data_IF_171425741495
#
_entry.id   IF_171425741495
#
_cell.length_a   1.000
_cell.length_b   1.000
_cell.length_c   1.000
_cell.angle_alpha   90.00
_cell.angle_beta   90.00
_cell.angle_gamma   90.00
#
_symmetry.space_group_name_H-M   'P 1'
#
loop_
_entity.id
_entity.type
_entity.pdbx_description
1 polymer ?
#
# COMPACT_ATOMS: atom_id res chain seq x y z
N UNK A 1 32.47 -40.11 -14.56
CA UNK A 1 31.40 -39.22 -14.25
C UNK A 1 29.95 -39.42 -13.43
N UNK A 2 29.70 -38.69 -12.60
CA UNK A 2 29.08 -38.38 -11.35
C UNK A 2 28.88 -37.35 -10.88
N UNK A 3 28.74 -36.10 -11.64
CA UNK A 3 27.75 -34.96 -11.12
C UNK A 3 26.34 -34.76 -11.88
N UNK A 4 25.86 -35.46 -12.19
CA UNK A 4 24.49 -35.82 -12.53
C UNK A 4 23.40 -36.51 -12.09
N UNK A 5 24.12 -37.08 -11.12
CA UNK A 5 22.51 -38.00 -10.18
C UNK A 5 22.59 -37.46 -9.11
N UNK A 6 22.93 -36.49 -8.27
CA UNK A 6 23.03 -35.70 -7.30
C UNK A 6 22.59 -34.68 -7.07
N UNK A 7 21.82 -33.62 -7.94
CA UNK A 7 21.38 -32.24 -7.90
C UNK A 7 20.39 -32.40 -8.76
N UNK A 8 19.37 -33.33 -9.42
CA UNK A 8 18.14 -33.49 -10.20
C UNK A 8 16.73 -33.19 -8.98
N UNK A 9 16.62 -33.91 -8.18
CA UNK A 9 15.86 -34.50 -7.12
C UNK A 9 15.38 -32.66 -5.82
N UNK A 10 16.24 -32.39 -5.65
CA UNK A 10 16.36 -31.58 -4.85
C UNK A 10 15.63 -29.97 -5.50
N UNK A 11 16.53 -29.76 -7.04
CA UNK A 11 15.74 -28.89 -8.05
C UNK A 11 14.29 -28.65 -8.44
N UNK A 12 14.02 -30.38 -8.36
CA UNK A 12 12.83 -30.73 -8.91
C UNK A 12 11.71 -30.16 -7.31
N UNK A 13 12.07 -30.62 -6.15
CA UNK A 13 11.04 -30.38 -5.07
C UNK A 13 11.38 -28.81 -5.00
N UNK A 14 12.32 -28.16 -5.10
CA UNK A 14 11.99 -26.69 -4.83
C UNK A 14 11.25 -26.04 -6.36
N UNK A 15 11.16 -26.68 -6.87
CA UNK A 15 10.15 -25.86 -8.04
C UNK A 15 9.07 -26.10 -7.91
N UNK A 16 8.43 -27.33 -7.69
CA UNK A 16 7.22 -28.06 -7.31
C UNK A 16 6.89 -27.53 -5.74
N UNK A 17 7.75 -27.11 -5.24
CA UNK A 17 7.26 -25.92 -3.93
C UNK A 17 6.85 -24.50 -4.37
N UNK A 18 7.94 -23.48 -5.04
CA UNK A 18 7.21 -22.78 -5.92
C UNK A 18 6.02 -22.60 -6.33
N UNK A 19 5.71 -23.79 -7.48
CA UNK A 19 4.59 -23.63 -7.73
C UNK A 19 3.57 -23.77 -7.14
N UNK A 20 3.74 -24.77 -6.08
CA UNK A 20 2.46 -24.91 -5.18
C UNK A 20 2.30 -23.65 -4.41
N UNK A 21 3.44 -23.00 -3.67
CA UNK A 21 2.90 -21.75 -3.25
C UNK A 21 2.47 -20.70 -4.02
N UNK A 22 2.51 -20.25 -5.64
CA UNK A 22 1.74 -19.97 -6.09
C UNK A 22 0.58 -20.27 -6.45
N UNK A 23 0.43 -21.07 -6.90
CA UNK A 23 -1.26 -22.08 -6.67
C UNK A 23 -2.22 -21.34 -5.57
N UNK A 24 -1.20 -21.37 -4.10
CA UNK A 24 -2.20 -21.50 -3.09
C UNK A 24 -2.39 -19.78 -3.06
N UNK A 25 -1.52 -19.02 -3.18
CA UNK A 25 -1.32 -17.55 -2.87
C UNK A 25 -2.48 -17.04 -4.03
N UNK A 26 -2.31 -17.94 -5.25
CA UNK A 26 -3.97 -17.22 -6.33
C UNK A 26 -5.22 -17.89 -5.78
N UNK A 27 -5.00 -19.13 -5.18
CA UNK A 27 -6.69 -19.43 -4.31
C UNK A 27 -6.92 -18.54 -3.11
N UNK A 28 -6.36 -18.45 -2.64
CA UNK A 28 -6.24 -17.22 -1.03
C UNK A 28 -6.82 -16.07 -2.08
N UNK A 29 -5.71 -15.24 -3.07
CA UNK A 29 -6.08 -14.30 -3.40
C UNK A 29 -7.60 -14.10 -4.13
N UNK A 30 -8.45 -15.04 -4.84
CA UNK A 30 -9.71 -15.58 -5.79
C UNK A 30 -10.56 -15.35 -4.34
N UNK A 31 -10.23 -16.55 -3.16
CA UNK A 31 -11.39 -16.26 -2.09
C UNK A 31 -11.53 -14.88 -1.44
N UNK A 32 -10.60 -13.84 -1.02
CA UNK A 32 -10.49 -12.73 -0.80
C UNK A 32 -10.83 -11.44 -1.54
N UNK A 33 -11.14 -11.73 -3.03
CA UNK A 33 -11.62 -10.99 -4.11
C UNK A 33 -13.12 -11.46 -4.10
N UNK A 34 -13.36 -12.39 -3.44
CA UNK A 34 -15.10 -13.07 -3.36
C UNK A 34 -15.70 -12.65 -2.04
N UNK A 35 -14.97 -12.92 -1.59
CA UNK A 35 -15.58 -12.31 0.53
C UNK A 35 -15.18 -10.98 1.20
N UNK A 36 -14.05 -10.43 0.77
CA UNK A 36 -13.37 -9.01 1.78
C UNK A 36 -13.37 -7.65 0.09
N UNK A 37 -14.32 -7.92 -0.78
CA UNK A 37 -14.57 -7.03 -1.71
C UNK A 37 -15.93 -6.04 -1.68
N UNK A 38 -15.71 -4.99 -1.95
CA UNK A 38 -17.49 -4.62 -1.91
C UNK A 38 -17.29 -3.83 -3.44
N UNK A 39 -18.46 -4.31 -4.30
CA UNK A 39 -18.97 -3.66 -5.19
C UNK A 39 -19.01 -1.94 -5.31
N UNK A 40 -19.39 -1.47 -4.25
CA UNK A 40 -18.92 -0.03 -3.88
C UNK A 40 -17.52 0.52 -4.27
N UNK A 41 -16.86 1.81 -4.71
CA UNK A 41 -15.96 2.51 -4.86
C UNK A 41 -15.74 2.84 -3.57
N UNK A 42 -14.75 2.73 -2.58
CA UNK A 42 -14.32 2.88 -1.40
C UNK A 42 -12.86 3.19 -1.37
N UNK A 43 -12.64 4.35 -1.37
CA UNK A 43 -10.60 4.65 -1.11
C UNK A 43 -10.77 5.45 0.63
N UNK A 44 -9.56 4.70 1.31
CA UNK A 44 -9.53 5.79 2.74
C UNK A 44 -8.00 6.03 2.57
N UNK A 45 -7.66 7.30 2.83
CA UNK A 45 -6.81 7.51 3.04
C UNK A 45 -6.32 7.60 4.83
N UNK A 46 -5.33 6.82 5.35
CA UNK A 46 -5.02 6.48 7.01
C UNK A 46 -3.74 7.57 7.08
N UNK A 47 -4.09 7.56 8.00
CA UNK A 47 -2.52 8.88 8.26
C UNK A 47 -1.15 7.54 8.84
N UNK A 48 -1.60 6.84 9.47
CA UNK A 48 -0.23 5.59 10.01
C UNK A 48 -0.65 4.71 9.96
N UNK A 49 0.36 3.51 9.95
CA UNK A 49 0.28 2.17 10.01
C UNK A 49 -0.41 1.67 11.14
N UNK A 50 -0.87 0.38 11.25
CA UNK A 50 -1.64 -0.04 13.08
C UNK A 50 -0.85 0.03 13.95
N UNK A 51 0.14 0.13 13.72
CA UNK A 51 1.59 0.49 15.14
C UNK A 51 2.34 1.48 15.38
N UNK A 52 1.52 3.02 14.55
CA UNK A 52 2.31 4.07 14.77
C UNK A 52 0.91 4.46 15.73
N UNK A 53 1.04 5.51 16.80
CA UNK A 53 0.37 6.70 17.01
C UNK A 53 0.07 7.68 15.91
N UNK A 54 -1.16 7.96 16.07
CA UNK A 54 -1.63 9.57 15.36
C UNK A 54 -1.38 10.73 16.01
N UNK A 55 -0.15 11.61 15.23
CA UNK A 55 0.54 12.68 16.26
C UNK A 55 -1.08 13.70 15.79
N UNK A 56 -0.77 14.60 16.89
CA UNK A 56 -1.70 15.97 17.16
C UNK A 56 -0.40 16.90 16.34
N UNK A 57 -0.53 17.81 15.39
CA UNK A 57 0.54 18.20 15.15
C UNK A 57 0.34 20.04 15.66
N UNK A 58 1.33 21.17 15.74
CA UNK A 58 0.82 21.83 16.11
C UNK A 58 1.52 22.90 14.68
N UNK A 59 0.57 23.39 13.69
CA UNK A 59 1.65 24.16 12.57
C UNK A 59 0.66 25.89 12.51
N UNK A 60 1.91 26.17 12.95
CA UNK A 60 1.77 28.09 13.05
C UNK A 60 0.65 28.43 14.39
N UNK A 61 0.83 27.38 15.15
CA UNK A 61 0.66 27.74 16.72
C UNK A 61 -0.99 27.49 16.23
N UNK A 62 -1.65 26.82 15.64
CA UNK A 62 -2.90 25.81 15.32
C UNK A 62 -2.54 24.15 15.65
N UNK A 63 -3.42 23.95 16.57
CA UNK A 63 -3.71 22.57 16.22
C UNK A 63 -4.25 22.14 14.99
N UNK A 64 -4.06 21.08 14.41
CA UNK A 64 -4.52 20.08 12.80
C UNK A 64 -3.88 19.11 13.12
N UNK A 65 -4.38 17.74 12.42
CA UNK A 65 -4.42 16.47 11.97
C UNK A 65 -3.20 16.19 11.06
N UNK A 66 -1.37 15.99 11.60
CA UNK A 66 -0.62 15.58 10.51
C UNK A 66 -1.17 15.50 9.09
N UNK A 67 -1.91 14.17 9.05
CA UNK A 67 -2.12 13.84 7.84
C UNK A 67 -3.25 14.89 7.32
N UNK A 68 -4.03 15.62 8.01
CA UNK A 68 -5.08 16.05 7.10
C UNK A 68 -4.68 17.38 6.46
N UNK A 69 -3.29 17.99 7.23
CA UNK A 69 -2.76 19.02 6.67
C UNK A 69 -1.21 18.91 5.64
N UNK A 70 -0.90 17.61 5.49
CA UNK A 70 0.15 17.12 4.73
C UNK A 70 -0.86 16.54 3.12
N UNK A 71 -2.53 16.36 3.55
CA UNK A 71 -3.23 15.66 2.31
C UNK A 71 -3.60 17.30 2.07
N UNK A 72 -4.00 18.29 2.51
CA UNK A 72 -4.27 19.81 1.73
C UNK A 72 -3.29 20.31 1.21
N UNK A 73 -2.08 20.59 2.00
CA UNK A 73 -0.60 20.41 1.17
C UNK A 73 0.06 20.12 0.01
N UNK A 74 0.00 18.93 0.26
CA UNK A 74 0.26 18.07 -1.44
C UNK A 74 -0.69 18.12 -2.71
N UNK A 75 -2.73 18.25 -2.28
CA UNK A 75 -2.75 18.73 -3.60
C UNK A 75 -2.90 20.22 -3.44
N UNK A 76 -2.59 21.41 -2.88
CA UNK A 76 -2.62 22.36 -3.26
C UNK A 76 -1.17 23.21 -3.63
N UNK A 77 -0.22 22.21 -3.50
CA UNK A 77 0.82 22.35 -4.52
C UNK A 77 1.32 21.56 -6.11
N UNK A 78 0.29 20.60 -5.65
CA UNK A 78 0.54 19.38 -6.79
C UNK A 78 -1.04 19.21 -7.29
N UNK A 79 -2.06 19.86 -8.09
CA UNK A 79 -3.40 19.56 -7.83
C UNK A 79 -4.18 18.29 -8.60
N UNK A 80 -2.78 18.70 -9.72
CA UNK A 80 -3.31 16.86 -10.37
C UNK A 80 -2.35 15.52 -10.08
N UNK A 81 -2.90 14.73 -9.93
CA UNK A 81 -1.72 13.88 -9.24
C UNK A 81 -2.75 12.45 -9.44
N UNK A 82 -2.12 11.48 -10.29
CA UNK A 82 -2.82 9.49 -9.68
C UNK A 82 -2.45 9.35 -8.35
N UNK A 83 -2.87 8.69 -7.83
CA UNK A 83 -3.44 7.88 -6.63
C UNK A 83 -1.79 7.67 -5.69
N UNK A 84 -0.89 7.02 -6.88
CA UNK A 84 0.52 6.72 -6.25
C UNK A 84 0.75 7.97 -6.00
N UNK A 85 0.79 9.11 -6.99
CA UNK A 85 1.87 10.28 -6.56
C UNK A 85 1.50 11.15 -5.56
N UNK A 86 -0.26 11.04 -5.04
CA UNK A 86 -0.63 12.04 -4.03
C UNK A 86 0.03 11.10 -2.84
N UNK A 87 -0.17 9.84 -2.92
CA UNK A 87 0.45 8.65 -1.71
C UNK A 87 2.37 9.32 -1.44
N UNK A 88 2.84 9.52 -2.13
CA UNK A 88 3.97 10.24 -2.31
C UNK A 88 4.12 10.98 -1.65
N UNK A 89 3.09 12.27 -2.49
CA UNK A 89 3.78 13.66 -2.06
C UNK A 89 3.17 13.73 -0.68
N UNK A 90 2.32 13.40 -0.19
CA UNK A 90 1.60 13.40 0.93
C UNK A 90 2.62 12.94 2.07
N UNK A 91 3.65 11.52 2.23
CA UNK A 91 4.68 11.36 2.65
C UNK A 91 5.62 12.36 2.56
N UNK A 92 5.97 12.65 1.47
CA UNK A 92 7.11 14.10 1.92
C UNK A 92 7.15 15.33 2.60
N UNK A 93 5.61 15.47 2.59
CA UNK A 93 4.97 16.67 3.19
C UNK A 93 4.97 16.18 5.06
N UNK A 94 5.03 14.89 5.08
CA UNK A 94 5.74 14.19 6.40
C UNK A 94 6.57 13.94 6.91
N UNK A 95 7.35 13.77 5.88
CA UNK A 95 8.98 13.84 6.18
C UNK A 95 10.25 14.73 7.06
N UNK A 96 10.04 14.10 8.22
CA UNK A 96 11.25 14.89 8.90
C UNK A 96 10.44 15.44 9.79
N UNK A 97 9.01 15.80 10.27
CA UNK A 97 7.87 16.42 11.34
C UNK A 97 7.25 15.58 11.93
N UNK A 98 7.06 14.18 11.28
CA UNK A 98 6.04 12.82 11.47
C UNK A 98 6.82 12.00 11.50
N UNK A 99 6.75 10.76 12.45
CA UNK A 99 7.07 9.85 12.31
C UNK A 99 5.92 8.81 11.49
N UNK A 100 4.71 9.10 11.63
CA UNK A 100 3.37 8.30 11.04
C UNK A 100 3.90 8.46 9.71
N UNK A 101 3.23 7.09 8.73
CA UNK A 101 3.55 6.70 7.16
C UNK A 101 2.18 6.56 6.65
N UNK A 102 1.50 7.55 5.72
CA UNK A 102 0.69 7.63 5.08
C UNK A 102 0.03 6.34 4.50
N UNK A 103 -1.27 5.86 4.16
CA UNK A 103 -1.31 4.61 3.83
C UNK A 103 -2.76 4.76 2.85
N UNK A 104 -2.73 4.15 1.92
CA UNK A 104 -4.10 4.16 1.03
C UNK A 104 -4.68 2.57 0.86
N UNK A 105 -5.79 2.54 1.33
CA UNK A 105 -6.61 1.62 1.59
C UNK A 105 -7.89 1.01 0.58
N UNK A 106 -8.25 0.17 -0.05
CA UNK A 106 -9.11 0.31 -1.23
C UNK A 106 -10.17 -1.04 -0.95
N UNK A 107 -11.56 -1.03 -1.21
CA UNK A 107 -12.39 -1.77 -0.61
C UNK A 107 -11.93 -3.18 -1.93
N UNK A 108 -11.53 -2.37 -3.04
CA UNK A 108 -10.86 -3.69 -4.22
C UNK A 108 -9.81 -3.00 -4.80
N UNK A 109 -9.29 -3.92 -6.08
CA UNK A 109 -8.15 -3.78 -6.21
C UNK A 109 -8.21 -2.26 -7.12
N UNK A 110 -7.65 -1.97 -7.21
CA UNK A 110 -7.45 -0.33 -8.24
C UNK A 110 -6.55 -0.21 -8.89
N UNK A 111 -6.64 0.54 -10.22
CA UNK A 111 -5.56 1.34 -10.57
C UNK A 111 -4.93 1.91 -9.66
N UNK A 112 -3.31 2.39 -9.61
CA UNK A 112 -3.01 3.61 -8.48
C UNK A 112 -2.34 4.60 -9.67
N UNK A 113 -2.45 4.09 -10.50
CA UNK A 113 -1.72 5.13 -11.90
C UNK A 113 -2.63 6.66 -12.24
N UNK A 114 -3.96 5.69 -12.23
CA UNK A 114 -5.53 6.68 -12.28
C UNK A 114 -5.21 8.45 -11.36
N UNK A 115 -5.48 9.11 -12.49
CA UNK A 115 -5.92 10.61 -11.66
C UNK A 115 -6.53 10.18 -10.20
N UNK A 116 -6.15 10.77 -9.06
CA UNK A 116 -7.05 11.10 -8.21
C UNK A 116 -8.21 12.64 -8.28
N UNK A 117 -9.70 11.95 -7.85
CA UNK A 117 -11.19 12.57 -7.94
C UNK A 117 -11.38 12.66 -6.73
N UNK A 118 -11.67 13.81 -6.35
CA UNK A 118 -12.57 14.26 -5.27
C UNK A 118 -13.31 15.66 -5.35
#
# INVERSE_FOLDING_TARGET
MDILRGNAGGIMSNLFGAAKNVFDAKKADEKTRKTKTSPADIIQWAGCKDNQTSADSQEEGKATGAMSYAFIAALTKYPKQSYQQLLVSVREEMRGKYTQKPQLSACHPIDTELEFVA
#
